data_IF_255037348198
#
_entry.id   IF_255037348198
#
_cell.length_a   1.000
_cell.length_b   1.000
_cell.length_c   1.000
_cell.angle_alpha   90.00
_cell.angle_beta   90.00
_cell.angle_gamma   90.00
#
_symmetry.space_group_name_H-M   'P 1'
#
loop_
_entity.id
_entity.type
_entity.pdbx_description
1 polymer ?
#
# COMPACT_ATOMS: atom_id res chain seq x y z
N UNK A 1 -4.72 -24.36 6.10
CA UNK A 1 -5.31 -23.50 5.37
C UNK A 1 -4.73 -22.09 5.63
N UNK A 2 -4.84 -21.04 4.33
CA UNK A 2 -4.06 -19.80 4.88
C UNK A 2 -5.20 -19.04 4.95
N UNK A 3 -5.34 -18.16 6.25
CA UNK A 3 -6.40 -17.19 6.95
C UNK A 3 -6.04 -16.01 6.07
N UNK A 4 -7.07 -15.32 5.36
CA UNK A 4 -6.72 -14.52 5.04
C UNK A 4 -7.69 -13.37 5.23
N UNK A 5 -7.18 -11.64 5.11
CA UNK A 5 -7.66 -10.67 5.99
C UNK A 5 -7.78 -9.53 5.08
N UNK A 6 -8.85 -8.72 5.61
CA UNK A 6 -9.24 -7.82 4.77
C UNK A 6 -7.92 -6.56 4.56
N UNK A 7 -7.27 -5.76 3.98
CA UNK A 7 -6.52 -4.69 4.46
C UNK A 7 -6.82 -3.60 3.55
N UNK A 8 -7.02 -2.43 4.34
CA UNK A 8 -7.49 -1.35 3.55
C UNK A 8 -6.16 -0.30 3.00
N UNK A 9 -6.06 -0.22 2.51
CA UNK A 9 -4.61 0.61 1.64
C UNK A 9 -5.01 1.61 1.57
N UNK A 10 -4.35 3.04 2.39
CA UNK A 10 -4.29 4.57 1.96
C UNK A 10 -3.05 5.07 1.66
N UNK A 11 -2.94 5.13 0.46
CA UNK A 11 -1.59 5.65 -0.66
C UNK A 11 -1.96 7.44 -0.53
N UNK A 12 -0.99 7.94 0.20
CA UNK A 12 -0.88 9.49 -0.01
C UNK A 12 0.11 10.13 -1.01
N UNK A 13 0.04 10.97 -1.83
CA UNK A 13 1.25 11.09 -3.53
C UNK A 13 0.77 12.25 -3.55
N UNK A 14 1.04 12.67 -4.13
CA UNK A 14 1.06 14.25 -4.90
C UNK A 14 -0.28 15.10 -4.13
N UNK A 15 -0.37 15.17 -2.92
CA UNK A 15 -1.56 15.76 -2.46
C UNK A 15 -2.96 15.47 -2.62
N UNK A 16 -3.22 14.25 -3.28
CA UNK A 16 -4.14 12.94 -2.85
C UNK A 16 -3.58 12.15 -2.62
N UNK A 17 -5.24 11.20 -1.53
CA UNK A 17 -5.26 10.51 -0.98
C UNK A 17 -6.35 9.20 -1.59
N UNK A 18 -5.36 8.18 -1.82
CA UNK A 18 -6.30 7.18 -2.65
C UNK A 18 -6.56 5.62 -1.91
N UNK A 19 -7.69 5.07 -1.70
CA UNK A 19 -8.04 4.32 -1.12
C UNK A 19 -7.81 3.12 -1.64
N UNK A 20 -7.54 1.72 -1.05
CA UNK A 20 -7.59 0.54 -1.65
C UNK A 20 -8.07 -0.63 -0.99
N UNK A 21 -8.95 -1.99 -1.30
CA UNK A 21 -8.89 -2.92 -0.61
C UNK A 21 -8.41 -4.29 -1.22
N UNK A 22 -7.44 -4.87 -0.38
CA UNK A 22 -7.48 -6.29 -0.89
C UNK A 22 -7.02 -7.48 0.40
N UNK A 23 -7.54 -8.42 -0.18
CA UNK A 23 -7.42 -9.77 0.90
C UNK A 23 -6.00 -10.40 0.80
N UNK A 24 -5.60 -11.13 2.06
CA UNK A 24 -4.23 -11.36 1.93
C UNK A 24 -3.52 -12.06 3.29
N UNK A 25 -2.92 -12.61 2.84
CA UNK A 25 -2.40 -13.72 4.14
C UNK A 25 -1.40 -12.70 5.14
N UNK A 26 -1.15 -11.96 4.78
CA UNK A 26 0.46 -10.72 5.41
C UNK A 26 0.15 -9.50 4.83
N UNK A 27 0.27 -8.36 5.96
CA UNK A 27 0.46 -7.15 5.56
C UNK A 27 1.18 -6.71 4.47
N UNK A 28 2.59 -7.56 4.17
CA UNK A 28 3.63 -7.33 3.52
C UNK A 28 3.19 -8.16 1.79
N UNK A 29 2.20 -9.05 1.86
CA UNK A 29 1.86 -9.66 0.78
C UNK A 29 0.75 -8.78 0.07
N UNK A 30 -0.52 -8.07 1.05
CA UNK A 30 -0.91 -7.37 0.96
C UNK A 30 -0.66 -6.14 -0.27
N UNK A 31 0.42 -5.30 0.41
CA UNK A 31 1.12 -4.12 -0.18
C UNK A 31 2.40 -5.08 -1.60
N UNK A 32 2.29 -5.75 -1.64
CA UNK A 32 2.84 -6.79 -2.96
C UNK A 32 1.54 -7.03 -3.88
N UNK A 33 0.31 -7.37 -3.78
CA UNK A 33 -0.68 -7.57 -4.52
C UNK A 33 -1.45 -6.58 -5.08
N UNK A 34 -1.59 -5.23 -4.16
CA UNK A 34 -1.83 -3.98 -4.93
C UNK A 34 -1.08 -3.69 -5.48
N UNK A 35 0.22 -3.39 -5.40
CA UNK A 35 0.86 -2.84 -6.21
C UNK A 35 1.48 -3.51 -7.49
N UNK A 36 0.99 -4.75 -7.40
CA UNK A 36 1.17 -5.49 -8.80
C UNK A 36 -0.38 -5.83 -9.90
N UNK A 37 -1.59 -5.28 -8.79
CA UNK A 37 -2.79 -5.46 -9.15
C UNK A 37 -4.15 -4.15 -9.30
N UNK A 38 -3.23 -3.33 -8.69
CA UNK A 38 -3.96 -2.28 -9.13
C UNK A 38 -4.16 -1.39 -10.60
N UNK A 39 -5.45 -1.14 -10.92
CA UNK A 39 -5.76 -0.89 -12.27
C UNK A 39 -4.65 0.34 -13.14
N UNK A 40 -4.56 0.22 -14.30
CA UNK A 40 -3.90 0.85 -15.15
C UNK A 40 -4.17 2.33 -14.94
N UNK A 41 -5.65 2.62 -14.88
CA UNK A 41 -6.11 3.77 -15.09
C UNK A 41 -5.72 4.33 -13.82
N UNK A 42 -5.60 4.05 -12.68
CA UNK A 42 -5.83 4.72 -11.04
C UNK A 42 -4.09 4.84 -11.31
N UNK A 43 -3.60 3.67 -11.37
CA UNK A 43 -1.70 4.86 -11.48
C UNK A 43 -1.73 5.88 -12.86
N UNK A 44 -2.48 5.90 -13.90
CA UNK A 44 -2.69 7.24 -14.63
C UNK A 44 -3.07 8.01 -14.04
N UNK A 45 -4.18 7.96 -13.63
CA UNK A 45 -4.89 8.72 -12.90
C UNK A 45 -3.96 9.84 -11.73
N UNK A 46 -2.78 8.83 -11.04
CA UNK A 46 -2.18 9.16 -10.03
C UNK A 46 -0.74 9.57 -10.83
N UNK A 47 -0.55 9.42 -11.78
CA UNK A 47 0.82 9.87 -12.46
C UNK A 47 1.53 9.19 -12.16
N UNK A 48 1.83 7.66 -11.52
CA UNK A 48 2.53 7.08 -11.07
C UNK A 48 2.48 5.80 -11.83
N UNK A 49 3.95 5.32 -11.82
CA UNK A 49 4.21 4.11 -12.79
C UNK A 49 4.31 3.23 -12.15
N UNK A 50 3.82 1.93 -12.66
CA UNK A 50 3.60 0.44 -11.79
C UNK A 50 4.77 -0.03 -11.22
N UNK A 51 5.63 -0.01 -12.26
CA UNK A 51 7.40 -0.24 -11.44
C UNK A 51 7.93 0.59 -10.63
N UNK A 52 7.15 2.14 -10.61
CA UNK A 52 8.14 2.83 -9.29
C UNK A 52 7.27 2.45 -8.06
N UNK A 53 5.72 2.22 -8.42
CA UNK A 53 5.06 1.86 -7.08
C UNK A 53 5.77 0.60 -6.62
N UNK A 54 5.63 -0.65 -7.37
CA UNK A 54 6.45 -1.79 -6.76
C UNK A 54 7.66 -1.77 -6.49
N UNK A 55 8.96 -0.61 -7.02
CA UNK A 55 10.03 -0.79 -6.34
C UNK A 55 9.81 0.20 -5.00
N UNK A 56 8.84 0.99 -4.56
CA UNK A 56 8.92 1.83 -3.48
C UNK A 56 8.54 0.77 -2.41
N UNK A 57 7.25 0.06 -2.66
CA UNK A 57 6.83 -1.03 -1.95
C UNK A 57 7.99 -2.10 -1.49
N UNK A 58 8.83 -2.86 -2.28
CA UNK A 58 9.96 -3.63 -2.23
C UNK A 58 11.10 -3.11 -1.37
N UNK A 59 11.30 -1.68 -1.71
CA UNK A 59 12.24 -1.21 -0.99
C UNK A 59 12.02 -0.52 0.48
N UNK A 60 10.76 -0.32 0.89
CA UNK A 60 10.63 -0.14 1.88
C UNK A 60 10.61 -1.15 3.15
N UNK A 61 10.22 -0.32 4.21
CA UNK A 61 10.20 -1.11 5.81
C UNK A 61 8.39 -0.86 5.68
N UNK A 62 8.28 -1.94 5.79
CA UNK A 62 6.64 -1.66 6.83
C UNK A 62 6.33 -1.64 8.05
N UNK A 63 6.38 -1.02 8.87
CA UNK A 63 6.48 -0.32 10.23
C UNK A 63 5.23 -0.52 10.67
N UNK A 64 5.41 -1.36 11.85
CA UNK A 64 3.77 -1.18 12.73
C UNK A 64 3.90 0.28 13.67
N UNK A 65 2.77 0.81 13.80
CA UNK A 65 2.61 2.23 14.50
C UNK A 65 2.33 2.10 15.60
N UNK A 66 3.62 2.11 16.12
CA UNK A 66 3.17 2.28 17.81
C UNK A 66 2.73 1.12 18.73
N UNK A 67 2.34 1.46 19.55
CA UNK A 67 1.38 0.23 20.29
C UNK A 67 0.35 -0.06 19.55
N UNK A 68 -0.03 0.48 18.66
CA UNK A 68 -1.40 -0.04 17.75
C UNK A 68 -1.44 -1.24 17.33
N UNK A 69 -2.13 -1.95 16.93
CA UNK A 69 -2.24 -2.99 16.15
C UNK A 69 -3.36 -2.88 14.96
N UNK A 70 -2.74 -3.48 14.51
CA UNK A 70 -3.04 -4.06 12.65
C UNK A 70 -3.07 -2.63 11.72
N UNK A 71 -1.93 -2.17 11.97
CA UNK A 71 -1.66 -0.68 11.73
C UNK A 71 -0.40 -0.98 11.24
N UNK A 72 -0.06 -0.95 9.83
CA UNK A 72 1.13 -0.79 9.59
C UNK A 72 1.57 0.64 8.21
N UNK A 73 2.71 1.23 8.31
CA UNK A 73 2.83 2.65 7.72
C UNK A 73 4.24 2.16 6.91
N UNK A 74 4.67 2.80 5.56
CA UNK A 74 5.55 2.42 4.57
C UNK A 74 5.53 3.60 3.97
N UNK A 75 6.76 4.28 3.78
CA UNK A 75 7.23 5.63 2.98
C UNK A 75 8.18 5.23 2.16
N UNK A 76 7.83 5.77 0.51
CA UNK A 76 9.14 6.08 0.14
C UNK A 76 8.84 7.38 -1.14
N UNK A 77 9.96 7.43 -2.27
CA UNK A 77 10.37 7.96 -3.02
C UNK A 77 9.96 7.58 -4.46
N UNK A 78 9.54 8.35 -5.49
CA UNK A 78 9.17 8.03 -6.48
C UNK A 78 10.82 8.51 -6.93
N UNK A 79 11.23 8.48 -8.35
CA UNK A 79 11.91 8.81 -9.47
C UNK A 79 12.68 10.44 -8.98
N UNK A 80 11.32 11.29 -8.79
CA UNK A 80 11.38 12.53 -9.27
C UNK A 80 11.23 13.17 -7.29
N UNK A 81 11.74 12.53 -6.47
CA UNK A 81 11.63 13.01 -4.98
C UNK A 81 10.53 13.22 -4.23
N UNK A 82 9.19 12.76 -5.13
CA UNK A 82 7.89 13.00 -4.46
C UNK A 82 7.70 12.10 -3.61
N UNK A 83 7.46 12.13 -2.29
CA UNK A 83 6.80 11.20 -1.12
C UNK A 83 5.61 10.50 -1.41
N UNK A 84 5.80 8.76 -1.31
CA UNK A 84 4.88 8.11 -0.55
C UNK A 84 4.15 7.71 0.33
N UNK A 85 3.41 7.95 0.88
CA UNK A 85 2.99 7.90 2.04
C UNK A 85 2.17 6.41 1.80
N UNK A 86 2.55 5.02 2.65
CA UNK A 86 1.09 3.83 2.61
C UNK A 86 0.97 3.55 3.79
N UNK A 87 -0.37 3.72 4.16
CA UNK A 87 -0.94 3.15 5.58
C UNK A 87 -1.90 2.00 5.57
N UNK A 88 -1.40 0.80 5.94
CA UNK A 88 -2.45 -0.07 5.54
C UNK A 88 -2.70 -0.76 6.97
N UNK A 89 -4.19 -0.68 7.28
CA UNK A 89 -5.10 -1.40 8.18
C UNK A 89 -5.53 -2.67 8.26
N UNK A 90 -5.66 -3.31 8.84
CA UNK A 90 -6.33 -5.00 8.55
C UNK A 90 -7.64 -4.64 8.86
N UNK A 91 -8.58 -4.65 8.44
CA UNK A 91 -9.52 -4.45 8.37
C UNK A 91 -10.83 -5.63 8.71
N UNK A 92 -11.72 -5.11 10.11
CA UNK A 92 -12.44 -6.17 10.34
C UNK A 92 -13.55 -7.01 9.75
N UNK A 93 -13.43 -7.87 9.41
CA UNK A 93 -14.16 -9.28 8.65
C UNK A 93 -15.34 -9.81 9.65
N UNK A 94 -16.55 -9.76 8.93
CA UNK A 94 -17.30 -10.33 9.59
C UNK A 94 -18.11 -11.41 8.82
#
# INVERSE_FOLDING_TARGET
MTDKRLYSIFLEYRGGTYISQTSSASPSEALTEWAASVPSEDLDAWNLKRPELQSVIGDGSLVPLGDRVNIWCLTGVDSEDEQLLVNLVATAQN
#
